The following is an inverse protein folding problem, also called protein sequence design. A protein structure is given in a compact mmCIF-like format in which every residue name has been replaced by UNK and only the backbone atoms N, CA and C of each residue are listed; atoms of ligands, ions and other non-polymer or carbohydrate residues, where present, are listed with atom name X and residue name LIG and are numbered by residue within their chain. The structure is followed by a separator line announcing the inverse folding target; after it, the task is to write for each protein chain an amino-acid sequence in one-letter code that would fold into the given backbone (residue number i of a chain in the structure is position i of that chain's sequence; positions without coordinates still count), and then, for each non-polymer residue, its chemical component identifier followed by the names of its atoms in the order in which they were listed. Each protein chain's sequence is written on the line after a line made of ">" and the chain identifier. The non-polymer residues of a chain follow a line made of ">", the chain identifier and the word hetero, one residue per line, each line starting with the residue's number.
data_IF_167899830575
#
_entry.id   IF_167899830575
#
_cell.length_a   1.000
_cell.length_b   1.000
_cell.length_c   1.000
_cell.angle_alpha   90.00
_cell.angle_beta   90.00
_cell.angle_gamma   90.00
#
_symmetry.space_group_name_H-M   'P 1'
#
loop_
_entity.id
_entity.type
_entity.pdbx_description
1 polymer ?
#
# COMPACT_ATOMS: atom_id res chain seq x y z
N UNK A 1 0.39 -4.31 -17.80
CA UNK A 1 0.86 -4.27 -16.49
C UNK A 1 0.54 -5.51 -16.29
N UNK A 2 1.77 -5.97 -15.43
CA UNK A 2 2.05 -7.48 -14.45
C UNK A 2 1.06 -6.62 -12.90
N UNK A 3 0.31 -7.78 -12.60
CA UNK A 3 -0.34 -7.14 -11.02
C UNK A 3 0.64 -8.10 -10.16
N UNK A 4 0.43 -7.30 -8.90
CA UNK A 4 1.47 -7.68 -7.89
C UNK A 4 0.65 -8.54 -7.29
N UNK A 5 0.89 -10.16 -7.45
CA UNK A 5 -0.15 -11.06 -7.07
C UNK A 5 0.02 -11.35 -5.56
N UNK A 6 -0.85 -11.75 -4.57
CA UNK A 6 -0.17 -11.93 -2.80
C UNK A 6 -1.04 -13.22 -2.44
N UNK A 7 -0.73 -13.93 -1.76
CA UNK A 7 -1.95 -14.82 -0.69
C UNK A 7 -2.42 -14.14 -0.47
N UNK A 8 -3.79 -13.87 -0.54
CA UNK A 8 -4.73 -13.31 0.28
C UNK A 8 -5.39 -14.12 1.53
N UNK A 9 -5.01 -13.31 2.82
CA UNK A 9 -5.75 -14.37 3.76
C UNK A 9 -6.77 -13.65 4.85
N UNK A 10 -6.55 -12.00 4.30
CA UNK A 10 -7.63 -11.34 5.40
C UNK A 10 -7.82 -9.94 5.18
N UNK A 11 -8.51 -9.12 4.12
CA UNK A 11 -8.96 -7.93 4.18
C UNK A 11 -8.96 -7.17 5.19
N UNK A 12 -9.32 -7.73 6.43
CA UNK A 12 -9.67 -6.85 7.74
C UNK A 12 -8.21 -5.91 7.82
N UNK A 13 -8.00 -4.73 8.21
CA UNK A 13 -7.41 -3.77 8.40
C UNK A 13 -6.29 -3.33 7.84
N UNK A 14 -6.69 -3.94 6.19
CA UNK A 14 -6.37 -3.03 4.88
C UNK A 14 -6.40 -1.89 4.68
N UNK A 15 -7.62 -1.35 4.85
CA UNK A 15 -7.93 -0.21 4.49
C UNK A 15 -7.26 1.07 5.83
N UNK A 16 -7.46 0.34 6.84
CA UNK A 16 -6.77 1.20 7.86
C UNK A 16 -5.22 1.34 7.86
N UNK A 17 -4.60 0.16 7.51
CA UNK A 17 -3.00 0.28 7.16
C UNK A 17 -2.76 1.43 6.06
N UNK A 18 -3.34 1.29 5.22
CA UNK A 18 -3.36 2.42 3.95
C UNK A 18 -3.94 3.86 4.71
N UNK A 19 -4.85 4.09 5.62
CA UNK A 19 -4.82 5.22 5.90
C UNK A 19 -4.01 5.88 6.69
N UNK A 20 -3.26 5.15 7.65
CA UNK A 20 -2.35 5.19 8.46
C UNK A 20 -0.86 5.26 7.90
N UNK A 21 -0.50 4.82 6.45
CA UNK A 21 0.50 5.13 5.69
C UNK A 21 -0.17 6.73 5.16
N UNK A 22 -0.35 6.34 4.60
CA UNK A 22 -0.89 8.02 3.91
C UNK A 22 -0.76 9.26 4.66
N UNK A 23 -1.71 9.09 6.15
CA UNK A 23 -0.71 9.83 7.10
C UNK A 23 0.32 10.04 6.87
N UNK A 24 1.62 9.24 7.68
CA UNK A 24 2.93 9.04 7.23
C UNK A 24 3.28 9.61 6.07
N UNK A 25 2.69 9.90 4.80
CA UNK A 25 3.24 9.85 3.49
C UNK A 25 3.02 11.53 3.44
N UNK A 26 1.79 12.05 4.04
CA UNK A 26 1.45 13.28 3.89
C UNK A 26 2.60 13.96 4.55
N UNK A 27 2.67 13.97 6.33
CA UNK A 27 3.51 14.49 7.12
C UNK A 27 4.54 14.07 6.85
N UNK A 28 5.29 13.53 5.97
CA UNK A 28 6.91 13.64 5.11
C UNK A 28 6.79 14.51 3.85
N UNK A 29 5.86 15.26 3.28
CA UNK A 29 5.56 15.60 1.99
C UNK A 29 6.08 14.64 0.75
N UNK A 30 6.02 13.32 1.20
CA UNK A 30 5.79 12.73 -0.32
C UNK A 30 5.12 13.27 -1.37
N UNK A 31 5.38 12.48 -3.00
CA UNK A 31 5.29 12.96 -3.96
C UNK A 31 3.69 12.14 -3.79
N UNK A 32 2.59 12.45 -4.75
CA UNK A 32 1.74 11.63 -5.27
C UNK A 32 2.08 10.47 -5.50
N UNK A 33 2.56 10.36 -6.54
CA UNK A 33 3.40 8.72 -6.85
C UNK A 33 3.57 7.97 -6.08
N UNK A 34 4.42 8.09 -4.85
CA UNK A 34 5.20 7.51 -3.81
C UNK A 34 4.03 7.24 -2.71
N UNK A 35 2.95 8.07 -2.47
CA UNK A 35 1.60 8.13 -1.89
C UNK A 35 0.78 6.75 -2.26
N UNK A 36 0.68 7.02 -3.96
CA UNK A 36 0.03 6.32 -4.27
C UNK A 36 1.15 4.77 -4.23
N UNK A 37 2.06 4.87 -4.31
CA UNK A 37 2.84 3.49 -4.03
C UNK A 37 2.74 2.97 -2.45
N UNK A 38 3.09 3.44 -1.79
CA UNK A 38 3.34 3.63 0.08
C UNK A 38 1.90 3.09 0.08
N UNK A 39 0.53 3.52 -0.05
CA UNK A 39 -0.47 3.60 0.17
C UNK A 39 -1.15 2.14 -0.20
N UNK A 40 -0.74 2.03 -1.14
CA UNK A 40 -1.34 0.67 -2.08
C UNK A 40 -0.47 -0.73 -1.33
N UNK A 41 1.06 -0.85 -1.02
CA UNK A 41 1.73 -1.04 -0.85
C UNK A 41 1.63 -1.88 0.75
N UNK A 42 0.70 -0.75 1.68
CA UNK A 42 0.30 -1.03 2.95
C UNK A 42 -0.96 -1.60 3.15
N UNK A 43 -1.90 -1.47 2.30
CA UNK A 43 -2.63 -2.16 2.16
C UNK A 43 -2.68 -3.55 1.70
N UNK A 44 -1.76 -4.11 0.67
CA UNK A 44 -1.98 -5.32 -0.05
C UNK A 44 -0.79 -6.31 1.31
N UNK A 45 0.00 -5.45 1.38
CA UNK A 45 0.55 -6.39 2.82
C UNK A 45 -0.23 -7.14 3.76
N UNK A 46 -0.82 -5.86 4.05
CA UNK A 46 -2.09 -6.58 5.49
C UNK A 46 -3.10 -7.38 4.61
N UNK A 47 -3.56 -7.54 3.50
CA UNK A 47 -3.96 -8.10 3.19
C UNK A 47 -3.81 -9.75 2.70
N UNK A 48 -2.64 -9.67 2.89
CA UNK A 48 -1.64 -10.79 3.01
C UNK A 48 -1.61 -11.78 4.43
N UNK A 49 -1.94 -10.98 5.33
CA UNK A 49 -1.69 -10.92 6.58
C UNK A 49 -2.99 -11.93 7.52
N UNK A 50 -2.68 -12.95 8.45
CA UNK A 50 -4.18 -13.56 8.74
C UNK A 50 -4.70 -13.10 9.73
N UNK A 51 -6.47 -12.60 9.99
CA UNK A 51 -6.74 -12.17 11.04
C UNK A 51 -6.85 -10.45 10.91
N UNK A 52 -6.73 -9.92 12.02
CA UNK A 52 -6.65 -8.71 12.05
C UNK A 52 -4.83 -8.02 12.11
N UNK A 53 -4.06 -9.02 11.81
CA UNK A 53 -2.39 -8.59 11.89
C UNK A 53 -2.50 -7.54 10.72
N UNK A 54 -1.68 -6.28 11.05
CA UNK A 54 -1.54 -4.85 10.13
C UNK A 54 0.06 -5.38 9.58
N UNK A 55 0.27 -4.68 8.27
CA UNK A 55 1.54 -4.53 7.62
C UNK A 55 2.87 -3.98 8.75
N UNK A 56 4.10 -4.59 8.99
CA UNK A 56 5.35 -3.51 9.00
C UNK A 56 5.65 -2.93 8.26
N UNK A 57 6.31 -1.53 8.99
CA UNK A 57 7.07 -0.48 8.22
C UNK A 57 7.68 -0.93 6.91
N UNK A 58 8.43 -1.59 7.48
CA UNK A 58 9.79 -2.27 6.82
C UNK A 58 9.63 -3.57 5.67
N UNK A 59 8.48 -4.47 5.91
CA UNK A 59 7.80 -5.01 4.86
C UNK A 59 6.83 -3.98 3.62
N UNK A 60 6.53 -3.14 3.86
CA UNK A 60 5.99 -1.97 2.75
C UNK A 60 6.94 -1.37 2.29
N UNK A 61 7.89 -0.52 3.13
CA UNK A 61 9.09 -0.34 2.20
C UNK A 61 9.55 -0.76 1.01
N UNK A 62 9.91 -2.53 1.27
CA UNK A 62 10.56 -3.05 0.53
C UNK A 62 8.98 -3.92 -0.51
N UNK A 63 7.73 -3.36 -0.51
CA UNK A 63 7.16 -3.71 -1.40
C UNK A 63 6.88 -2.41 -2.42
N UNK A 64 7.16 -1.14 -2.12
CA UNK A 64 7.45 0.13 -2.86
C UNK A 64 7.36 -0.41 -4.61
N UNK A 65 8.53 -0.89 -4.71
CA UNK A 65 8.72 -1.39 -6.25
C UNK A 65 7.89 -2.08 -7.13
N UNK A 66 7.12 -2.83 -6.02
CA UNK A 66 6.06 -3.84 -6.71
C UNK A 66 4.51 -2.86 -7.12
N UNK A 67 4.54 -1.66 -6.24
CA UNK A 67 3.27 -1.41 -7.05
C UNK A 67 3.47 -0.13 -8.16
N UNK A 68 2.87 -0.66 -9.31
CA UNK A 68 2.91 0.18 -10.73
C UNK A 68 1.79 1.53 -10.77
N UNK A 69 2.32 2.85 -10.66
CA UNK A 69 1.39 3.64 -10.96
C UNK A 69 1.55 4.59 -12.45
N UNK A 70 0.29 4.81 -13.12
CA UNK A 70 -0.04 5.33 -14.44
C UNK A 70 -0.75 6.40 -13.97
N UNK A 71 -0.28 7.86 -14.17
CA UNK A 71 -0.93 8.78 -14.88
C UNK A 71 -2.85 8.61 -15.33
N UNK A 72 -3.77 8.79 -14.38
CA UNK A 72 -4.69 9.11 -15.15
C UNK A 72 -5.36 10.43 -16.35
N UNK A 73 -5.27 10.07 -17.71
CA UNK A 73 -5.87 11.07 -18.70
C UNK A 73 -7.41 11.61 -18.29
N UNK A 74 -7.43 12.84 -18.03
CA UNK A 74 -9.10 13.20 -17.67
C UNK A 74 -9.27 13.33 -18.68
N UNK A 75 -10.51 13.37 -19.41
CA UNK A 75 -10.99 13.13 -20.43
C UNK A 75 -11.71 14.79 -20.37
#
# INVERSE_FOLDING_TARGET
>A
VHSWDIPVQSATGAGDSMVGSLAYALLHGLSLREIAQLTTAAGTITASKPGTQVCGQAEVMKSIPLVTVEPMKMA
#
